data_IF_380133991358
#
_entry.id   IF_380133991358
#
_cell.length_a   1.000
_cell.length_b   1.000
_cell.length_c   1.000
_cell.angle_alpha   90.00
_cell.angle_beta   90.00
_cell.angle_gamma   90.00
#
_symmetry.space_group_name_H-M   'P 1'
#
loop_
_entity.id
_entity.type
_entity.pdbx_description
1 polymer ?
#
# COMPACT_ATOMS: atom_id res chain seq x y z
N UNK A 1 30.94 -6.87 15.37
CA UNK A 1 30.05 -7.54 17.06
C UNK A 1 28.84 -7.11 17.76
N UNK A 2 28.97 -5.94 18.05
CA UNK A 2 28.46 -5.54 19.06
C UNK A 2 26.92 -4.77 18.34
N UNK A 3 27.17 -3.78 17.47
CA UNK A 3 26.31 -3.27 16.34
C UNK A 3 25.15 -4.33 15.68
N UNK A 4 25.51 -5.79 15.18
CA UNK A 4 25.26 -7.15 14.72
C UNK A 4 24.18 -7.72 15.68
N UNK A 5 24.31 -7.45 16.71
CA UNK A 5 23.72 -8.17 18.18
C UNK A 5 23.07 -7.19 18.59
N UNK A 6 23.38 -5.67 18.34
CA UNK A 6 21.86 -5.38 18.15
C UNK A 6 21.18 -4.92 17.45
N UNK A 7 21.53 -5.01 16.23
CA UNK A 7 20.37 -4.99 15.13
C UNK A 7 19.57 -6.19 15.10
N UNK A 8 20.16 -7.68 15.18
CA UNK A 8 19.20 -8.89 15.29
C UNK A 8 18.48 -8.52 16.69
N UNK A 9 18.63 -8.49 17.80
CA UNK A 9 18.11 -8.31 18.90
C UNK A 9 16.48 -7.20 18.46
N UNK A 10 17.03 -6.09 18.11
CA UNK A 10 16.10 -5.56 17.32
C UNK A 10 15.08 -5.88 16.14
N UNK A 11 15.41 -7.17 15.28
CA UNK A 11 14.79 -7.43 14.54
C UNK A 11 14.30 -8.79 15.57
N UNK A 12 14.68 -9.47 16.38
CA UNK A 12 13.55 -10.10 16.53
C UNK A 12 12.41 -9.46 17.64
N UNK A 13 12.66 -8.62 17.99
CA UNK A 13 11.12 -7.74 18.97
C UNK A 13 10.56 -7.10 17.94
N UNK A 14 11.15 -7.35 16.53
CA UNK A 14 9.94 -6.67 15.30
C UNK A 14 8.92 -7.98 15.27
N UNK A 15 9.70 -9.43 15.25
CA UNK A 15 9.32 -10.20 14.43
C UNK A 15 8.24 -10.69 15.49
N UNK A 16 8.66 -10.74 16.70
CA UNK A 16 7.63 -10.65 18.02
C UNK A 16 6.68 -9.74 17.66
N UNK A 17 6.75 -8.46 17.74
CA UNK A 17 5.34 -7.67 17.23
C UNK A 17 4.53 -8.07 16.27
N UNK A 18 5.01 -8.31 15.20
CA UNK A 18 4.41 -8.86 13.33
C UNK A 18 3.57 -10.44 14.11
N UNK A 19 4.28 -11.32 14.67
CA UNK A 19 3.85 -12.31 15.38
C UNK A 19 2.45 -12.17 16.13
N UNK A 20 2.56 -11.31 16.97
CA UNK A 20 1.71 -11.21 17.98
C UNK A 20 -0.03 -10.06 17.34
N UNK A 21 0.48 -9.47 15.95
CA UNK A 21 -0.45 -9.29 15.24
C UNK A 21 -0.64 -7.35 15.38
N UNK A 22 0.50 -6.86 16.65
CA UNK A 22 0.97 -5.44 16.60
C UNK A 22 1.14 -4.48 15.56
N UNK A 23 0.93 -4.50 14.53
CA UNK A 23 1.26 -3.79 13.37
C UNK A 23 1.36 -2.64 13.37
N UNK A 24 0.16 -1.65 14.28
CA UNK A 24 1.07 -0.47 13.85
C UNK A 24 2.02 -0.09 15.12
N UNK A 25 2.22 -0.88 16.02
CA UNK A 25 3.44 -0.76 16.81
C UNK A 25 4.48 -0.98 16.39
N UNK A 26 4.14 -2.13 15.23
CA UNK A 26 5.83 -2.73 14.65
C UNK A 26 5.98 -1.56 13.57
N UNK A 27 5.18 -0.87 12.81
CA UNK A 27 5.03 -0.05 11.85
C UNK A 27 5.71 1.52 12.58
N UNK A 28 5.73 1.77 13.22
CA UNK A 28 6.13 3.33 14.38
C UNK A 28 7.45 2.97 14.94
N UNK A 29 7.48 1.74 14.98
CA UNK A 29 9.12 1.22 15.59
C UNK A 29 10.08 1.02 14.29
N UNK A 30 9.58 0.65 12.79
CA UNK A 30 10.60 0.46 12.02
C UNK A 30 10.46 1.87 11.38
N UNK A 31 9.58 3.01 11.76
CA UNK A 31 10.04 4.61 11.39
C UNK A 31 10.82 5.50 12.16
N UNK A 32 10.85 4.93 13.40
CA UNK A 32 11.80 5.43 14.52
C UNK A 32 13.17 4.52 14.11
N UNK A 33 13.25 3.75 13.51
CA UNK A 33 14.64 2.52 13.56
C UNK A 33 15.02 3.44 11.95
N UNK A 34 14.32 3.68 11.23
CA UNK A 34 14.78 4.27 9.69
C UNK A 34 15.27 5.43 9.80
N UNK A 35 14.70 6.70 10.88
CA UNK A 35 15.23 7.72 11.06
C UNK A 35 16.28 8.00 12.07
N UNK A 36 16.26 6.77 12.90
CA UNK A 36 17.59 7.28 13.95
C UNK A 36 19.14 6.32 13.27
N UNK A 37 18.98 5.31 12.38
CA UNK A 37 19.57 4.05 11.85
C UNK A 37 19.72 4.41 10.19
N UNK A 38 19.34 5.07 9.84
CA UNK A 38 19.24 4.91 8.50
C UNK A 38 19.80 4.33 7.64
N UNK A 39 20.78 3.80 7.38
CA UNK A 39 22.32 3.39 6.45
C UNK A 39 21.76 1.94 6.95
N UNK A 40 21.45 1.69 8.20
CA UNK A 40 21.30 -0.01 8.56
C UNK A 40 20.08 -0.49 8.01
N UNK A 41 18.69 0.95 7.90
CA UNK A 41 17.62 0.29 7.92
C UNK A 41 17.61 0.02 6.47
N UNK A 42 17.97 1.08 5.54
CA UNK A 42 18.10 0.85 4.13
C UNK A 42 19.07 -0.77 3.87
N UNK A 43 19.78 -1.30 4.67
CA UNK A 43 20.53 -2.52 4.78
C UNK A 43 19.71 -3.54 4.82
N UNK A 44 18.89 -3.35 6.11
CA UNK A 44 18.24 -4.70 6.31
C UNK A 44 17.17 -4.42 4.86
N UNK A 45 16.31 -3.77 4.98
CA UNK A 45 15.21 -3.47 3.92
C UNK A 45 15.90 -4.36 2.76
N UNK A 46 16.50 -3.72 2.34
CA UNK A 46 17.08 -3.86 0.84
C UNK A 46 17.52 -5.68 0.74
N UNK A 47 17.96 -6.24 2.23
CA UNK A 47 18.90 -7.55 2.46
C UNK A 47 16.96 -8.52 2.57
N UNK A 48 15.97 -7.85 3.49
CA UNK A 48 14.58 -8.39 3.70
C UNK A 48 13.89 -8.45 2.16
N UNK A 49 14.00 -7.43 1.15
CA UNK A 49 13.58 -7.96 -0.03
C UNK A 49 14.24 -8.97 -0.96
N UNK A 50 14.89 -9.48 -0.56
CA UNK A 50 15.83 -10.08 -1.70
C UNK A 50 16.25 -9.49 -3.03
N UNK A 51 16.57 -8.29 -3.41
CA UNK A 51 17.13 -8.16 -4.26
C UNK A 51 18.31 -8.26 -4.81
N UNK A 52 18.03 -8.80 -6.18
CA UNK A 52 19.29 -9.21 -6.55
C UNK A 52 20.34 -8.31 -7.22
N UNK A 53 20.06 -7.03 -7.50
CA UNK A 53 20.88 -5.94 -7.61
C UNK A 53 21.73 -5.40 -6.24
N UNK A 54 20.92 -5.85 -5.42
CA UNK A 54 21.61 -5.52 -4.06
C UNK A 54 22.98 -6.28 -3.65
N UNK A 55 22.45 -7.84 -3.71
CA UNK A 55 23.73 -9.21 -3.44
C UNK A 55 24.29 -9.12 -4.22
N UNK A 56 24.18 -8.33 -5.39
CA UNK A 56 25.34 -8.12 -6.91
C UNK A 56 26.06 -6.96 -6.17
N UNK A 57 25.65 -6.15 -5.96
CA UNK A 57 26.96 -4.96 -5.41
C UNK A 57 27.33 -5.60 -4.27
N UNK A 58 26.73 -6.14 -2.84
CA UNK A 58 27.61 -6.17 -2.41
C UNK A 58 28.15 -7.39 -2.09
N UNK A 59 28.23 -8.41 -3.01
CA UNK A 59 29.26 -9.48 -2.93
C UNK A 59 30.88 -8.77 -3.98
N UNK A 60 30.05 -7.47 -4.99
CA UNK A 60 31.51 -7.00 -5.67
C UNK A 60 32.27 -5.91 -4.71
N UNK A 61 31.86 -5.82 -3.54
CA UNK A 61 32.21 -4.56 -2.86
C UNK A 61 32.45 -5.65 -1.23
N UNK A 62 32.24 -6.24 -0.49
CA UNK A 62 32.46 -6.90 0.72
C UNK A 62 32.35 -8.43 0.37
N UNK A 63 32.40 -8.96 -0.75
CA UNK A 63 32.52 -10.44 -0.80
C UNK A 63 31.52 -11.05 -0.58
N UNK A 64 31.22 -12.72 -0.63
CA UNK A 64 30.16 -13.72 -0.65
C UNK A 64 29.53 -13.85 0.87
N UNK A 65 30.78 -13.40 1.89
CA UNK A 65 30.60 -14.00 2.91
C UNK A 65 29.29 -13.34 3.55
N UNK A 66 29.69 -11.74 3.69
CA UNK A 66 28.62 -10.63 3.96
C UNK A 66 27.39 -11.00 3.13
N UNK A 67 27.32 -11.19 2.03
CA UNK A 67 26.25 -11.27 1.50
C UNK A 67 25.33 -12.57 1.79
N UNK A 68 26.06 -13.54 1.95
CA UNK A 68 25.76 -14.87 2.75
C UNK A 68 24.69 -14.30 4.25
N UNK A 69 25.56 -14.00 5.21
CA UNK A 69 24.99 -13.69 6.12
C UNK A 69 23.88 -12.21 6.12
N UNK A 70 23.27 -11.49 5.00
CA UNK A 70 21.92 -10.89 4.74
C UNK A 70 21.29 -11.40 4.20
N UNK A 71 21.82 -12.58 3.50
CA UNK A 71 20.37 -13.54 2.56
C UNK A 71 19.23 -14.50 4.05
N UNK A 72 21.04 -14.72 4.83
CA UNK A 72 20.04 -15.07 6.38
C UNK A 72 19.17 -14.52 6.92
N UNK A 73 18.70 -13.32 6.62
CA UNK A 73 17.91 -12.33 7.62
C UNK A 73 16.26 -12.05 6.80
N UNK A 74 16.70 -12.83 5.62
CA UNK A 74 15.52 -13.05 4.69
C UNK A 74 14.80 -14.21 4.87
N UNK A 75 15.35 -15.17 5.05
CA UNK A 75 15.43 -16.46 5.84
C UNK A 75 14.63 -16.40 7.16
N UNK A 76 15.18 -16.11 8.23
CA UNK A 76 15.34 -15.76 9.22
C UNK A 76 13.90 -14.88 9.59
N UNK A 77 13.62 -13.71 8.86
CA UNK A 77 12.40 -12.85 9.41
C UNK A 77 11.38 -12.35 8.19
N UNK A 78 11.17 -13.76 7.14
CA UNK A 78 10.31 -13.40 6.28
C UNK A 78 9.31 -12.44 6.59
N UNK A 79 8.33 -12.16 7.82
CA UNK A 79 7.55 -11.56 8.14
C UNK A 79 7.98 -9.85 8.29
N UNK A 80 9.25 -9.74 8.39
CA UNK A 80 9.00 -8.29 8.36
C UNK A 80 9.64 -7.72 6.93
N UNK A 81 9.76 -8.49 5.66
CA UNK A 81 9.88 -7.84 4.62
C UNK A 81 9.02 -6.90 4.17
N UNK A 82 7.38 -7.25 4.00
CA UNK A 82 6.40 -6.00 3.91
C UNK A 82 6.25 -4.89 4.51
N UNK A 83 6.48 -5.11 6.01
CA UNK A 83 6.64 -3.79 7.08
C UNK A 83 7.78 -2.90 6.83
N UNK A 84 9.19 -3.53 6.45
CA UNK A 84 10.46 -2.67 6.11
C UNK A 84 10.19 -2.36 4.51
N UNK A 85 9.83 -3.09 4.02
CA UNK A 85 9.24 -2.24 2.53
C UNK A 85 8.51 -1.31 2.38
N UNK A 86 6.96 -1.28 3.10
CA UNK A 86 6.33 -0.07 3.32
C UNK A 86 6.95 0.86 3.82
N UNK A 87 7.45 1.07 5.46
CA UNK A 87 8.57 1.97 5.70
C UNK A 87 9.56 2.26 4.57
N UNK A 88 9.88 1.78 4.19
CA UNK A 88 10.52 2.34 3.07
C UNK A 88 10.47 3.16 1.90
N UNK A 89 9.09 2.99 1.55
CA UNK A 89 8.53 3.80 0.67
C UNK A 89 8.09 5.38 1.31
N UNK A 90 7.45 5.06 2.24
CA UNK A 90 7.69 6.54 3.38
C UNK A 90 8.68 7.50 3.31
N UNK A 91 9.81 7.10 3.89
CA UNK A 91 11.11 7.18 4.06
C UNK A 91 11.54 8.03 2.51
N UNK A 92 11.53 7.15 1.47
CA UNK A 92 12.32 7.36 0.18
C UNK A 92 11.10 8.07 -0.60
N UNK A 93 10.11 8.02 -0.57
CA UNK A 93 9.20 8.59 -1.48
C UNK A 93 8.21 9.79 -0.73
N UNK A 94 8.74 9.92 0.32
CA UNK A 94 7.37 10.56 0.96
C UNK A 94 6.03 10.12 1.15
N UNK A 95 5.58 8.81 0.89
CA UNK A 95 4.43 8.51 0.95
C UNK A 95 3.88 7.68 2.03
N UNK A 96 3.22 8.40 2.87
CA UNK A 96 2.32 8.12 4.40
C UNK A 96 1.20 6.99 4.01
N UNK A 97 1.83 6.08 4.71
CA UNK A 97 0.66 5.07 4.69
C UNK A 97 -0.02 4.75 3.15
N UNK A 98 1.07 3.99 2.14
CA UNK A 98 0.81 3.46 0.59
C UNK A 98 0.01 2.33 1.07
N UNK A 99 -1.61 2.35 0.58
CA UNK A 99 -2.64 1.69 0.07
C UNK A 99 -2.06 0.64 -0.43
N UNK A 100 -2.11 -0.70 0.47
CA UNK A 100 -1.81 -2.04 -0.15
C UNK A 100 -2.67 -3.13 -0.45
N UNK A 101 -4.16 -3.09 0.32
CA UNK A 101 -5.12 -3.81 -0.18
C UNK A 101 -6.80 -2.93 0.22
N UNK A 102 -6.71 -3.50 -0.23
CA UNK A 102 -8.67 -2.99 -0.75
C UNK A 102 -9.55 -3.82 -0.57
N UNK A 103 -10.51 -4.88 0.81
CA UNK A 103 -11.15 -5.16 0.99
C UNK A 103 -12.63 -5.13 0.54
N UNK A 104 -13.67 -5.36 -0.09
CA UNK A 104 -14.98 -5.01 -0.75
C UNK A 104 -15.81 -5.87 -0.48
N UNK A 105 -16.96 -5.56 0.31
CA UNK A 105 -18.01 -6.53 0.32
C UNK A 105 -19.49 -5.78 -0.19
N UNK A 106 -20.64 -6.45 -0.50
CA UNK A 106 -21.73 -5.78 -0.76
C UNK A 106 -22.56 -6.41 -0.06
N UNK A 107 -24.24 -5.86 0.32
CA UNK A 107 -25.12 -6.17 1.40
C UNK A 107 -26.64 -5.73 0.87
N UNK A 108 -26.96 -5.81 1.19
CA UNK A 108 -28.69 -4.72 1.22
C UNK A 108 -29.39 -4.52 1.95
N UNK A 109 -29.47 -3.31 2.58
CA UNK A 109 -30.64 -2.75 3.60
C UNK A 109 -31.99 -3.30 3.13
N UNK A 110 -32.56 -3.85 4.25
CA UNK A 110 -34.08 -4.16 3.71
C UNK A 110 -35.20 -3.28 3.65
N UNK A 111 -35.09 -2.52 4.80
CA UNK A 111 -35.77 -1.24 5.57
C UNK A 111 -35.96 0.00 4.41
N UNK A 112 -34.96 0.15 3.95
CA UNK A 112 -34.53 1.04 3.11
C UNK A 112 -34.50 1.10 1.35
N UNK A 113 -34.34 -0.42 1.44
CA UNK A 113 -34.16 -0.69 -0.14
C UNK A 113 -33.04 -0.25 -1.14
N UNK A 114 -31.89 0.07 -0.22
CA UNK A 114 -30.86 0.32 -0.82
C UNK A 114 -29.76 -0.83 -0.71
N UNK A 115 -28.58 -1.09 -1.75
CA UNK A 115 -27.56 -1.79 -1.88
C UNK A 115 -26.27 -0.82 -0.60
N UNK A 116 -26.14 -1.55 0.10
CA UNK A 116 -24.80 -1.26 0.57
C UNK A 116 -23.50 -2.00 0.26
N UNK A 117 -22.89 -1.07 -0.06
CA UNK A 117 -21.09 -1.20 -0.10
C UNK A 117 -20.22 -1.42 1.15
N UNK A 118 -19.72 -2.25 1.53
CA UNK A 118 -18.66 -2.23 3.15
C UNK A 118 -17.17 -2.17 1.96
N UNK A 119 -15.94 -1.43 2.35
CA UNK A 119 -14.74 -1.56 2.32
C UNK A 119 -13.51 -1.06 2.86
N UNK A 120 -12.83 -1.91 3.64
CA UNK A 120 -11.42 -2.11 4.09
C UNK A 120 -9.98 -1.55 3.43
N UNK A 121 -9.84 -0.30 3.75
CA UNK A 121 -8.00 0.29 3.20
C UNK A 121 -7.28 -0.55 4.22
N UNK A 122 -6.24 -1.04 3.80
CA UNK A 122 -5.22 -1.22 4.35
C UNK A 122 -3.75 -0.77 3.86
N UNK A 123 -3.01 -1.05 4.77
CA UNK A 123 -1.03 -1.07 4.67
C UNK A 123 -0.45 -1.60 5.00
N UNK A 124 -0.31 -2.81 4.91
CA UNK A 124 0.05 -4.12 5.48
C UNK A 124 -1.08 -4.20 6.26
N UNK A 125 -0.69 -5.07 7.49
CA UNK A 125 -0.99 -5.29 8.72
C UNK A 125 -1.92 -4.40 9.02
N UNK A 126 -1.59 -2.88 8.94
CA UNK A 126 -2.83 -1.79 9.14
C UNK A 126 -3.61 -1.38 8.88
N UNK A 127 -4.54 -1.41 9.19
CA UNK A 127 -6.29 -0.83 8.93
C UNK A 127 -6.02 0.89 9.17
N UNK A 128 -6.44 1.41 7.63
CA UNK A 128 -6.34 3.13 7.62
C UNK A 128 -7.98 3.53 7.55
N UNK A 129 -8.84 2.55 7.03
CA UNK A 129 -10.09 3.35 6.94
C UNK A 129 -11.20 2.04 6.65
N UNK A 130 -12.98 2.37 7.65
CA UNK A 130 -12.98 1.08 7.38
C UNK A 130 -14.48 2.25 6.71
N UNK A 131 -15.32 1.35 5.98
CA UNK A 131 -16.79 2.30 5.10
C UNK A 131 -17.63 1.54 5.13
N UNK A 132 -18.75 1.53 5.32
CA UNK A 132 -20.43 1.49 4.47
C UNK A 132 -21.32 2.13 4.54
N UNK A 133 -21.70 2.17 3.48
CA UNK A 133 -22.41 3.04 2.59
C UNK A 133 -23.27 2.97 1.30
N UNK A 134 -24.24 3.76 0.93
CA UNK A 134 -24.66 3.52 -0.04
C UNK A 134 -24.05 3.39 -1.54
N UNK A 135 -24.04 2.87 -2.72
CA UNK A 135 -23.47 2.77 -3.98
C UNK A 135 -23.06 4.40 -4.10
N UNK A 136 -24.34 5.36 -4.14
CA UNK A 136 -24.11 6.95 -4.38
C UNK A 136 -22.80 7.37 -3.42
N UNK A 137 -22.53 7.36 -2.30
CA UNK A 137 -21.82 8.08 -1.70
C UNK A 137 -20.53 7.52 -1.96
N UNK A 138 -20.54 5.90 -2.02
CA UNK A 138 -19.24 5.73 -2.54
C UNK A 138 -18.97 6.23 -3.51
N UNK A 139 -19.28 6.46 -4.65
CA UNK A 139 -19.21 7.21 -6.16
C UNK A 139 -18.90 8.96 -5.89
N UNK A 140 -19.21 9.29 -4.58
CA UNK A 140 -19.51 10.53 -4.56
C UNK A 140 -17.65 10.10 -3.81
N UNK A 141 -17.10 9.67 -2.96
CA UNK A 141 -15.59 9.72 -2.53
C UNK A 141 -14.95 9.32 -3.70
N UNK A 142 -15.31 8.56 -4.34
CA UNK A 142 -14.01 8.23 -5.89
C UNK A 142 -14.28 9.57 -6.91
N UNK A 143 -15.35 10.22 -6.95
CA UNK A 143 -15.18 11.68 -7.62
C UNK A 143 -14.04 12.53 -7.22
N UNK A 144 -14.24 12.58 -5.30
CA UNK A 144 -13.36 13.19 -4.74
C UNK A 144 -11.80 13.08 -5.16
N UNK A 145 -11.85 11.91 -5.15
CA UNK A 145 -10.40 11.50 -4.98
C UNK A 145 -10.10 11.73 -6.79
N UNK A 146 -10.78 11.39 -7.90
CA UNK A 146 -10.19 11.55 -9.11
C UNK A 146 -10.57 12.76 -9.27
N UNK A 147 -11.11 13.77 -8.67
CA UNK A 147 -10.83 15.45 -8.70
C UNK A 147 -9.40 16.02 -8.10
N UNK A 148 -9.46 15.67 -7.25
CA UNK A 148 -7.66 15.79 -6.21
C UNK A 148 -6.98 15.48 -7.49
N UNK A 149 -6.45 13.86 -8.22
CA UNK A 149 -5.55 13.62 -9.23
C UNK A 149 -5.43 14.60 -10.27
N UNK A 150 -6.95 14.87 -10.94
CA UNK A 150 -6.97 15.73 -11.56
C UNK A 150 -5.99 17.30 -11.14
N UNK A 151 -6.89 18.03 -10.13
CA UNK A 151 -5.47 18.87 -9.86
C UNK A 151 -3.88 18.48 -9.47
N UNK A 152 -3.83 17.82 -8.83
CA UNK A 152 -2.51 17.24 -8.77
C UNK A 152 -1.44 17.67 -9.95
N UNK A 153 -2.55 16.75 -11.07
CA UNK A 153 -1.13 16.71 -12.77
C UNK A 153 -2.05 18.15 -12.94
N UNK A 154 -2.72 19.12 -13.57
CA UNK A 154 -2.56 20.50 -13.29
C UNK A 154 -1.34 21.05 -12.82
N UNK A 155 -1.28 20.76 -11.56
CA UNK A 155 -0.30 21.21 -11.17
C UNK A 155 1.03 21.36 -11.15
N UNK A 156 1.17 20.08 -11.47
CA UNK A 156 2.80 19.44 -12.20
C UNK A 156 2.82 20.20 -13.82
N UNK A 157 1.99 20.27 -14.36
CA UNK A 157 1.84 20.56 -15.68
C UNK A 157 2.34 21.88 -15.60
N UNK A 158 1.75 22.90 -14.67
CA UNK A 158 1.70 24.64 -14.43
C UNK A 158 3.25 24.84 -14.12
N UNK A 159 3.46 24.04 -13.04
CA UNK A 159 5.06 23.53 -12.90
C UNK A 159 5.91 23.49 -13.71
N UNK A 160 6.08 23.27 -15.31
CA UNK A 160 6.85 22.06 -15.85
C UNK A 160 7.39 21.21 -14.88
N UNK A 161 6.74 20.40 -14.14
CA UNK A 161 7.37 19.06 -13.05
C UNK A 161 7.14 17.77 -14.40
N UNK A 162 8.13 17.16 -14.35
CA UNK A 162 7.78 15.58 -15.39
C UNK A 162 7.34 14.87 -14.34
N UNK A 163 6.57 14.10 -15.14
CA UNK A 163 5.89 12.64 -14.59
C UNK A 163 7.06 11.32 -15.14
N UNK A 164 7.18 10.69 -14.51
CA UNK A 164 8.34 9.76 -15.16
C UNK A 164 6.84 8.55 -15.87
N UNK A 165 7.86 7.62 -16.89
CA UNK A 165 7.03 7.33 -17.89
C UNK A 165 6.19 6.06 -17.38
N UNK A 166 6.49 5.34 -15.85
CA UNK A 166 5.85 4.21 -14.78
C UNK A 166 4.52 4.53 -14.47
N UNK A 167 4.82 5.94 -14.20
CA UNK A 167 3.45 6.36 -13.25
C UNK A 167 2.39 6.93 -14.74
N UNK A 168 2.90 7.33 -15.76
CA UNK A 168 2.04 7.90 -16.65
C UNK A 168 1.44 6.32 -17.21
N UNK A 169 2.37 5.51 -17.39
CA UNK A 169 1.45 3.82 -17.86
C UNK A 169 0.57 3.28 -16.95
N UNK A 170 0.72 3.58 -15.86
CA UNK A 170 -0.07 2.82 -14.71
C UNK A 170 -0.96 4.53 -14.78
N UNK A 171 -0.90 5.82 -14.79
CA UNK A 171 -2.27 6.37 -14.88
C UNK A 171 -3.34 6.46 -16.27
N UNK A 172 -2.67 5.97 -17.36
CA UNK A 172 -3.56 5.86 -18.27
C UNK A 172 -4.07 4.03 -18.31
N UNK A 173 -3.37 3.05 -17.95
CA UNK A 173 -3.67 2.07 -17.44
C UNK A 173 -5.18 1.91 -16.60
N UNK A 174 -4.80 2.68 -14.92
CA UNK A 174 -6.37 3.32 -14.14
C UNK A 174 -7.41 3.71 -14.48
N UNK A 175 -6.91 4.94 -15.90
CA UNK A 175 -7.84 5.41 -16.22
C UNK A 175 -9.31 4.95 -17.42
N UNK A 176 -8.34 3.64 -17.95
CA UNK A 176 -8.95 2.95 -19.08
C UNK A 176 -9.75 2.34 -18.06
N UNK A 177 -9.35 1.36 -16.56
CA UNK A 177 -9.98 0.78 -16.00
C UNK A 177 -11.89 1.48 -15.38
N UNK A 178 -11.27 2.41 -15.20
CA UNK A 178 -12.46 3.24 -14.33
C UNK A 178 -13.42 3.28 -15.72
N UNK A 179 -13.19 4.18 -16.78
CA UNK A 179 -14.34 4.45 -18.05
C UNK A 179 -14.90 2.81 -17.88
N UNK A 180 -13.98 1.78 -18.13
CA UNK A 180 -14.74 0.75 -18.27
C UNK A 180 -15.87 0.51 -17.35
N UNK A 181 -15.64 0.37 -16.19
CA UNK A 181 -16.74 0.34 -14.90
C UNK A 181 -18.05 1.26 -14.72
N UNK A 182 -17.06 2.50 -15.06
CA UNK A 182 -18.11 3.18 -14.92
C UNK A 182 -19.23 3.35 -16.11
N UNK A 183 -19.02 3.11 -17.52
CA UNK A 183 -19.93 2.46 -18.53
C UNK A 183 -20.95 0.95 -17.95
N UNK A 184 -20.55 0.07 -17.14
CA UNK A 184 -21.20 -0.92 -16.98
C UNK A 184 -21.84 -0.82 -15.27
N UNK A 185 -21.42 0.34 -14.96
CA UNK A 185 -22.52 0.89 -14.22
C UNK A 185 -23.59 1.53 -14.74
N UNK A 186 -23.67 2.63 -15.81
CA UNK A 186 -24.75 3.22 -16.13
C UNK A 186 -25.69 2.12 -17.04
N UNK A 187 -25.25 0.95 -17.41
CA UNK A 187 -25.69 -0.27 -17.81
C UNK A 187 -26.71 -0.68 -16.61
N UNK A 188 -25.81 -0.76 -15.31
CA UNK A 188 -26.74 -1.06 -14.58
C UNK A 188 -27.84 -0.33 -13.72
N UNK A 189 -27.55 1.06 -13.91
CA UNK A 189 -28.45 2.20 -13.50
C UNK A 189 -29.43 2.03 -14.45
N UNK A 190 -29.68 1.99 -16.10
CA UNK A 190 -30.28 1.81 -16.94
C UNK A 190 -31.27 0.86 -17.08
N UNK A 191 -30.86 -0.20 -16.48
CA UNK A 191 -31.73 -1.26 -15.68
C UNK A 191 -32.50 -1.39 -15.12
N UNK A 192 -31.87 -0.55 -14.03
CA UNK A 192 -32.98 -0.39 -12.71
C UNK A 192 -34.18 0.52 -12.89
N UNK A 193 -33.62 1.82 -14.19
CA UNK A 193 -34.73 2.63 -14.52
C UNK A 193 -35.92 2.09 -15.09
N UNK A 194 -35.49 0.78 -15.74
CA UNK A 194 -36.45 0.00 -16.91
C UNK A 194 -37.31 -0.96 -15.90
N UNK A 195 -36.75 -1.31 -14.48
CA UNK A 195 -37.75 -2.02 -13.79
C UNK A 195 -38.93 -2.11 -13.30
N UNK A 196 -39.73 -2.47 -13.21
CA UNK A 196 -41.34 -1.59 -13.30
C UNK A 196 -40.91 -1.59 -11.37
N UNK A 197 -41.28 -0.42 -10.44
CA UNK A 197 -41.45 -0.54 -9.48
C UNK A 197 -42.91 -0.61 -8.84
N UNK A 198 -42.65 -2.30 -8.52
CA UNK A 198 -43.74 -2.48 -7.82
C UNK A 198 -45.21 -2.23 -7.17
N UNK A 199 -46.55 -1.70 -7.90
CA UNK A 199 -47.49 -1.25 -7.83
C UNK A 199 -47.97 -2.15 -6.14
N UNK A 200 -47.68 -2.24 -4.96
CA UNK A 200 -48.03 -2.42 -3.79
C UNK A 200 -49.06 -1.16 -3.34
#
# INVERSE_FOLDING_TARGET
MDHERGTRALLDEFEKLSIEGEYEQLRERIREFAENNQEIFYTVALALTNSPHFFGDVEAQLGVGPADTLRDLAETYPSLAEPFYLVRLEVTQDRHNPVTELDVATSYHREEEVPLVSYSASSGGVTLYDYKGAPHEVLQTATFLVEATNDSLEAALAQNHSVNTDELSELIDRREQLESQLNALQDHIDALRRKPVGDE
#
